data_IF_095494641753
#
_entry.id   IF_095494641753
#
_cell.length_a   1.000
_cell.length_b   1.000
_cell.length_c   1.000
_cell.angle_alpha   90.00
_cell.angle_beta   90.00
_cell.angle_gamma   90.00
#
_symmetry.space_group_name_H-M   'P 1'
#
loop_
_entity.id
_entity.type
_entity.pdbx_description
1 polymer ?
#
# COMPACT_ATOMS: atom_id res chain seq x y z
N UNK A 1 -13.24 17.19 6.98
CA UNK A 1 -13.55 15.82 6.40
C UNK A 1 -13.68 14.93 7.75
N UNK A 2 -14.99 14.81 8.32
CA UNK A 2 -14.75 13.91 9.58
C UNK A 2 -14.32 12.39 9.75
N UNK A 3 -14.54 11.64 8.57
CA UNK A 3 -14.06 10.28 8.20
C UNK A 3 -13.43 10.52 6.63
N UNK A 4 -11.93 8.92 7.00
CA UNK A 4 -11.48 8.50 5.47
C UNK A 4 -12.53 8.60 4.71
N UNK A 5 -12.56 8.52 3.39
CA UNK A 5 -13.01 8.09 2.38
C UNK A 5 -12.62 6.87 1.45
N UNK A 6 -12.92 5.33 1.68
CA UNK A 6 -12.51 4.64 0.86
C UNK A 6 -12.78 4.20 -0.19
N UNK A 7 -12.37 4.13 -1.55
CA UNK A 7 -13.47 3.55 -2.69
C UNK A 7 -14.34 2.16 -2.14
N UNK A 8 -15.41 2.42 -3.42
CA UNK A 8 -16.34 1.66 -2.79
C UNK A 8 -15.77 -0.05 -3.71
N UNK A 9 -16.32 -0.75 -3.06
CA UNK A 9 -15.85 -2.26 -3.61
C UNK A 9 -17.24 -2.68 -4.80
N UNK A 10 -16.87 -3.12 -5.77
CA UNK A 10 -17.78 -3.06 -6.51
C UNK A 10 -17.59 -4.70 -7.08
N UNK A 11 -16.15 -4.91 -6.97
CA UNK A 11 -16.11 -6.22 -8.23
C UNK A 11 -14.48 -6.60 -7.57
N UNK A 12 -14.47 -7.71 -7.96
CA UNK A 12 -12.87 -8.27 -7.60
C UNK A 12 -13.32 -8.58 -5.79
N UNK A 13 -11.21 -8.88 -5.45
CA UNK A 13 -11.03 -9.07 -3.92
C UNK A 13 -11.09 -7.74 -3.31
N UNK A 14 -11.19 -7.55 -1.96
CA UNK A 14 -10.80 -6.61 -0.94
C UNK A 14 -10.01 -7.22 0.16
N UNK A 15 -9.23 -6.03 0.87
CA UNK A 15 -8.90 -6.08 1.88
C UNK A 15 -9.13 -5.56 2.47
N UNK A 16 -8.98 -5.53 4.36
CA UNK A 16 -8.65 -4.20 5.32
C UNK A 16 -7.85 -4.75 6.60
N UNK A 17 -6.50 -4.25 6.24
CA UNK A 17 -5.35 -4.68 7.31
C UNK A 17 -5.11 -3.39 8.45
N UNK A 18 -5.07 -3.69 9.31
CA UNK A 18 -5.16 -2.83 10.35
C UNK A 18 -4.08 -3.13 11.66
N UNK A 19 -3.02 -2.40 11.61
CA UNK A 19 -2.03 -2.55 12.80
C UNK A 19 -2.17 -0.92 14.01
N UNK A 20 -2.46 -0.89 15.01
CA UNK A 20 -2.89 -0.83 16.35
C UNK A 20 -1.71 -0.53 17.45
N UNK A 21 -1.30 0.71 17.94
CA UNK A 21 -0.61 0.96 19.01
C UNK A 21 -1.74 2.11 19.99
N UNK A 22 -1.84 1.95 21.23
CA UNK A 22 -2.15 2.72 22.33
C UNK A 22 -0.85 3.42 22.90
N UNK A 23 -0.92 4.87 22.92
CA UNK A 23 0.14 5.44 24.30
C UNK A 23 -0.49 5.94 25.77
N UNK A 24 0.22 6.37 26.12
CA UNK A 24 0.20 6.34 28.29
C UNK A 24 -0.76 7.52 27.99
N UNK A 25 -0.28 8.41 27.18
CA UNK A 25 -1.33 9.80 26.66
C UNK A 25 -1.41 10.11 25.79
N UNK A 26 -2.40 11.74 25.92
CA UNK A 26 -3.08 12.02 24.92
C UNK A 26 -2.42 12.54 23.67
N UNK A 27 -0.97 12.91 24.78
CA UNK A 27 0.39 14.19 24.01
C UNK A 27 0.67 12.97 23.37
N UNK A 28 1.31 11.93 23.85
CA UNK A 28 2.09 11.09 23.05
C UNK A 28 1.59 10.31 21.78
N UNK A 29 0.05 10.16 22.04
CA UNK A 29 -0.31 9.98 21.18
C UNK A 29 -0.65 10.50 19.86
N UNK A 30 -0.91 12.13 20.32
CA UNK A 30 -0.47 13.41 19.12
C UNK A 30 1.08 13.05 18.34
N UNK A 31 2.00 13.24 18.91
CA UNK A 31 3.16 12.81 18.77
C UNK A 31 3.47 11.84 17.95
N UNK A 32 3.15 10.20 18.16
CA UNK A 32 3.32 8.96 17.66
C UNK A 32 2.57 9.35 16.62
N UNK A 33 1.45 9.84 16.25
CA UNK A 33 0.39 10.04 14.83
C UNK A 33 0.88 10.98 13.97
N UNK A 34 1.47 12.41 13.86
CA UNK A 34 2.35 13.09 13.50
C UNK A 34 3.54 11.94 13.09
N UNK A 35 4.56 11.43 13.63
CA UNK A 35 5.46 10.73 13.42
C UNK A 35 5.11 9.89 12.00
N UNK A 36 3.89 8.58 12.66
CA UNK A 36 3.42 7.71 11.65
C UNK A 36 2.71 8.42 10.42
N UNK A 37 2.39 10.23 10.56
CA UNK A 37 2.03 10.65 9.06
C UNK A 37 3.18 11.10 8.09
N UNK A 38 4.35 11.18 8.89
CA UNK A 38 5.90 11.27 8.33
C UNK A 38 6.22 10.23 7.65
N UNK A 39 6.01 9.20 8.07
CA UNK A 39 6.43 7.63 7.91
C UNK A 39 5.57 7.38 6.50
N UNK A 40 4.31 7.71 6.65
CA UNK A 40 3.31 6.97 5.40
C UNK A 40 4.29 7.66 4.31
N UNK A 41 4.08 9.12 4.20
CA UNK A 41 4.59 10.41 3.21
C UNK A 41 6.04 9.92 3.11
N UNK A 42 6.90 9.14 3.83
CA UNK A 42 8.04 8.36 3.23
C UNK A 42 8.51 7.46 2.49
N UNK A 43 7.53 6.96 1.12
CA UNK A 43 7.10 6.38 0.45
C UNK A 43 8.41 5.62 0.10
N UNK A 44 9.30 6.54 -0.46
CA UNK A 44 10.95 5.60 -0.54
C UNK A 44 11.53 5.06 0.36
N UNK A 45 11.07 4.98 1.52
CA UNK A 45 11.50 4.38 3.13
C UNK A 45 10.88 3.74 3.30
N UNK A 46 9.57 3.22 2.57
CA UNK A 46 9.21 2.09 3.62
C UNK A 46 9.51 0.96 3.44
N UNK A 47 10.36 0.21 2.43
CA UNK A 47 11.20 -1.04 2.28
C UNK A 47 12.16 -0.95 3.71
N UNK A 48 12.28 0.03 4.01
CA UNK A 48 13.63 0.33 5.22
C UNK A 48 12.49 0.16 6.74
N UNK A 49 11.54 -0.07 6.86
CA UNK A 49 10.90 0.18 8.07
C UNK A 49 10.66 -1.64 8.39
N UNK A 50 10.59 -2.55 7.82
CA UNK A 50 10.99 -3.95 7.98
C UNK A 50 11.17 -4.83 7.16
N UNK A 51 12.36 -5.53 7.24
CA UNK A 51 12.62 -6.79 6.14
C UNK A 51 11.14 -7.51 5.68
N UNK A 52 9.96 -7.82 6.86
CA UNK A 52 9.12 -8.29 6.22
C UNK A 52 8.11 -7.45 4.85
N UNK A 53 8.43 -5.94 4.44
CA UNK A 53 7.83 -5.37 3.75
C UNK A 53 8.46 -5.99 2.23
N UNK A 54 9.24 -6.43 2.13
CA UNK A 54 10.07 -7.00 1.19
C UNK A 54 10.25 -6.64 0.02
N UNK A 55 9.98 -5.66 -0.50
CA UNK A 55 10.00 -4.55 -1.50
C UNK A 55 10.34 -3.47 -1.78
N UNK A 56 10.85 -3.07 -2.89
CA UNK A 56 11.39 -1.52 -2.74
C UNK A 56 10.40 -0.76 -3.77
N UNK A 57 10.44 0.75 -2.95
CA UNK A 57 9.41 1.50 -3.25
C UNK A 57 10.40 2.87 -3.71
N UNK A 58 9.61 3.36 -5.07
CA UNK A 58 9.91 4.37 -5.65
C UNK A 58 9.04 5.61 -5.83
N UNK A 59 8.58 6.77 -5.13
CA UNK A 59 7.97 7.54 -5.44
C UNK A 59 8.22 8.60 -6.51
N UNK A 60 7.44 8.93 -7.41
CA UNK A 60 8.20 9.66 -8.75
C UNK A 60 7.08 10.64 -9.51
N UNK A 61 7.19 11.93 -9.46
CA UNK A 61 6.77 13.15 -10.11
C UNK A 61 6.16 12.93 -11.41
N UNK A 62 5.25 12.67 -11.60
CA UNK A 62 4.46 12.30 -13.08
C UNK A 62 5.10 13.44 -13.95
N UNK A 63 5.00 14.54 -13.67
CA UNK A 63 5.56 15.57 -14.83
C UNK A 63 7.51 15.82 -15.25
N UNK A 64 7.88 15.15 -13.92
CA UNK A 64 9.12 15.43 -14.28
C UNK A 64 10.21 14.03 -14.72
N UNK A 65 9.38 12.97 -14.12
CA UNK A 65 9.47 11.65 -14.21
C UNK A 65 11.10 11.49 -13.41
N UNK A 66 11.50 12.45 -12.21
CA UNK A 66 12.30 12.15 -11.46
C UNK A 66 11.96 11.76 -9.91
N UNK A 67 12.82 11.00 -9.05
CA UNK A 67 11.81 10.40 -7.66
C UNK A 67 12.19 11.61 -7.33
N UNK A 68 10.59 12.23 -6.14
CA UNK A 68 10.39 13.15 -5.48
C UNK A 68 10.14 12.36 -3.74
N UNK A 69 10.36 13.44 -2.37
CA UNK A 69 9.76 12.83 -1.51
C UNK A 69 8.73 13.69 -1.39
N UNK A 70 8.20 14.72 -1.95
CA UNK A 70 7.03 15.31 -1.80
C UNK A 70 5.49 14.62 -2.28
N UNK A 71 4.75 13.63 -1.58
CA UNK A 71 3.70 13.01 -1.91
C UNK A 71 2.32 14.04 -2.66
N UNK A 72 2.30 13.95 -3.78
CA UNK A 72 0.97 14.59 -4.54
C UNK A 72 0.41 14.01 -5.28
N UNK A 73 -1.20 14.27 -5.14
CA UNK A 73 -1.74 13.79 -6.78
C UNK A 73 -1.17 13.43 -7.97
N UNK A 74 -1.38 12.58 -8.79
CA UNK A 74 -0.69 12.17 -9.92
C UNK A 74 0.46 11.86 -9.84
N UNK A 75 1.91 11.83 -8.81
CA UNK A 75 2.94 11.47 -8.31
C UNK A 75 2.49 9.44 -8.52
N UNK A 76 3.49 9.29 -9.11
CA UNK A 76 3.70 7.33 -9.33
C UNK A 76 4.84 6.96 -8.28
N UNK A 77 4.05 5.50 -7.58
CA UNK A 77 4.71 4.80 -6.80
C UNK A 77 5.12 3.23 -7.78
N UNK A 78 6.85 3.77 -8.30
CA UNK A 78 7.26 2.04 -8.72
C UNK A 78 6.90 0.95 -7.58
N UNK A 79 6.66 0.07 -7.85
CA UNK A 79 6.97 -1.26 -6.51
C UNK A 79 7.63 -2.30 -7.34
N UNK A 80 9.01 -2.28 -6.61
CA UNK A 80 9.79 -3.44 -7.12
C UNK A 80 9.71 -4.87 -6.17
N UNK A 81 9.16 -5.67 -6.86
CA UNK A 81 8.65 -6.81 -6.10
C UNK A 81 10.31 -8.14 -5.72
N UNK A 82 11.14 -8.35 -4.97
CA UNK A 82 11.70 -9.68 -5.68
C UNK A 82 11.25 -10.98 -5.80
N UNK A 83 11.60 -11.58 -6.87
CA UNK A 83 11.41 -13.15 -7.51
C UNK A 83 11.28 -13.15 -8.79
N UNK A 84 11.23 -14.08 -9.11
CA UNK A 84 10.91 -14.53 -10.90
C UNK A 84 9.90 -13.16 -11.87
N UNK A 85 10.16 -12.41 -11.69
CA UNK A 85 9.66 -10.95 -12.24
C UNK A 85 8.54 -11.65 -13.58
N UNK A 86 7.20 -10.45 -13.68
CA UNK A 86 6.11 -10.27 -14.63
C UNK A 86 7.26 -10.75 -15.80
N UNK A 87 7.07 -11.66 -16.60
CA UNK A 87 7.68 -11.89 -17.84
C UNK A 87 7.73 -10.15 -18.85
N UNK A 88 6.71 -9.37 -18.75
CA UNK A 88 6.35 -8.54 -19.42
C UNK A 88 6.79 -7.02 -19.05
N UNK A 89 7.15 -7.05 -17.40
CA UNK A 89 6.68 -5.38 -16.53
C UNK A 89 8.04 -5.22 -16.40
N UNK A 90 9.77 -5.65 -16.81
CA UNK A 90 10.87 -5.03 -16.69
C UNK A 90 11.12 -5.60 -14.37
N UNK A 91 10.16 -5.80 -14.23
CA UNK A 91 9.95 -6.87 -13.23
C UNK A 91 9.21 -5.92 -11.77
N UNK A 92 8.69 -4.65 -12.38
CA UNK A 92 8.32 -3.91 -11.48
C UNK A 92 6.46 -3.33 -11.74
N UNK A 93 5.64 -3.35 -10.38
CA UNK A 93 4.31 -2.26 -10.75
C UNK A 93 4.14 -1.49 -10.29
N UNK A 94 3.23 -1.22 -11.44
CA UNK A 94 3.25 0.95 -10.79
C UNK A 94 1.94 1.10 -10.69
N UNK A 95 1.72 1.95 -9.59
CA UNK A 95 0.52 2.85 -8.97
C UNK A 95 0.65 4.42 -9.27
N UNK A 96 -0.92 5.09 -9.42
CA UNK A 96 -0.85 6.34 -8.88
C UNK A 96 -1.53 6.87 -7.94
N UNK A 97 -0.82 8.33 -7.37
CA UNK A 97 -1.46 8.48 -6.29
C UNK A 97 -3.10 9.23 -6.56
N UNK A 98 -4.31 8.85 -6.77
CA UNK A 98 -5.40 9.55 -7.17
C UNK A 98 -5.93 10.49 -6.22
N UNK A 99 -5.30 9.89 -4.94
CA UNK A 99 -6.36 11.09 -3.68
C UNK A 99 -5.46 11.12 -2.31
N UNK A 100 -6.06 12.31 -2.07
CA UNK A 100 -4.92 12.77 -0.69
C UNK A 100 -6.07 13.34 0.42
N UNK A 101 -6.54 12.95 1.63
CA UNK A 101 -7.13 13.48 2.28
C UNK A 101 -6.85 13.92 3.72
N UNK A 102 -6.61 15.14 4.45
CA UNK A 102 -6.17 15.28 5.60
C UNK A 102 -7.59 15.63 6.42
N UNK A 103 -7.84 14.46 7.42
CA UNK A 103 -8.30 15.27 8.54
C UNK A 103 -7.78 15.39 9.60
N UNK A 104 -6.92 16.39 9.25
CA UNK A 104 -6.06 16.82 10.69
C UNK A 104 -7.03 17.78 11.91
N UNK A 105 -7.65 18.37 11.29
CA UNK A 105 -8.54 19.10 12.27
C UNK A 105 -9.70 18.81 12.67
N UNK A 106 -10.08 17.49 12.86
CA UNK A 106 -10.75 16.51 13.27
C UNK A 106 -10.23 15.97 14.75
N UNK A 107 -10.19 16.69 16.16
CA UNK A 107 -9.48 16.27 17.01
C UNK A 107 -10.22 15.66 17.84
N UNK A 108 -11.36 14.63 17.41
CA UNK A 108 -11.53 13.58 17.79
C UNK A 108 -10.88 12.45 17.15
N UNK A 109 -10.92 12.28 15.89
CA UNK A 109 -10.44 11.49 15.14
C UNK A 109 -9.35 11.78 14.05
N UNK A 110 -8.35 12.90 13.85
CA UNK A 110 -7.56 12.72 12.94
C UNK A 110 -6.79 11.90 11.84
N UNK A 111 -7.40 12.43 10.85
CA UNK A 111 -6.08 11.66 10.05
C UNK A 111 -5.81 11.53 8.51
N UNK A 112 -5.01 11.06 8.35
CA UNK A 112 -4.02 11.56 7.03
C UNK A 112 -4.20 10.00 5.81
N UNK A 113 -4.67 10.03 4.75
CA UNK A 113 -4.95 8.78 3.58
C UNK A 113 -4.64 9.21 2.12
N UNK A 114 -4.17 8.27 1.81
CA UNK A 114 -3.31 8.34 0.62
C UNK A 114 -3.96 7.06 -0.47
N UNK A 115 -4.83 7.51 -1.66
CA UNK A 115 -5.06 6.33 -2.07
C UNK A 115 -4.15 6.47 -3.35
N UNK A 116 -3.85 5.40 -3.33
CA UNK A 116 -3.05 4.51 -5.34
C UNK A 116 -3.91 3.63 -6.09
N UNK A 117 -3.96 3.99 -7.11
CA UNK A 117 -4.67 2.71 -8.14
C UNK A 117 -3.55 2.50 -9.01
N UNK A 118 -3.89 0.95 -9.19
CA UNK A 118 -2.76 0.57 -10.46
C UNK A 118 -2.88 1.23 -11.85
N UNK A 119 -1.59 1.51 -12.35
CA UNK A 119 -1.57 2.22 -13.30
C UNK A 119 -0.57 1.80 -14.32
N UNK A 120 -0.85 1.56 -15.72
CA UNK A 120 0.24 1.84 -16.81
C UNK A 120 1.74 2.50 -16.16
N UNK A 121 3.03 1.89 -16.46
CA UNK A 121 4.36 2.53 -16.33
C UNK A 121 4.57 3.79 -17.47
N UNK A 122 5.50 4.70 -16.92
CA UNK A 122 5.25 5.85 -17.32
C UNK A 122 6.18 5.56 -19.64
N UNK A 123 5.02 6.10 -20.21
CA UNK A 123 5.50 6.46 -21.06
C UNK A 123 5.21 4.23 -22.39
N UNK A 124 4.45 3.56 -21.94
CA UNK A 124 4.31 1.95 -22.13
C UNK A 124 2.77 2.41 -22.95
N UNK A 125 2.56 2.05 -23.99
CA UNK A 125 1.44 1.89 -24.91
C UNK A 125 0.36 1.06 -24.16
N UNK A 126 1.02 -0.44 -23.67
CA UNK A 126 0.44 -1.38 -23.71
C UNK A 126 0.23 -1.80 -22.06
N UNK A 127 -1.30 -1.59 -21.65
CA UNK A 127 -1.90 -1.39 -19.94
C UNK A 127 -1.55 -2.66 -19.85
N UNK A 128 -2.41 -3.86 -20.17
CA UNK A 128 -2.58 -5.28 -20.71
C UNK A 128 -2.06 -6.24 -20.30
N UNK A 129 -1.04 -5.92 -20.45
CA UNK A 129 0.45 -7.63 -20.28
C UNK A 129 1.54 -7.20 -18.77
N UNK A 130 1.74 -6.01 -18.08
CA UNK A 130 2.59 -6.15 -17.20
C UNK A 130 2.85 -5.78 -16.00
N UNK A 131 1.42 -5.71 -15.45
CA UNK A 131 0.52 -5.00 -14.15
C UNK A 131 0.12 -6.57 -13.70
N UNK A 132 0.03 -6.92 -12.07
CA UNK A 132 -0.79 -8.32 -11.73
C UNK A 132 -2.16 -7.71 -11.78
N UNK A 133 -2.50 -6.23 -11.27
CA UNK A 133 -3.88 -5.91 -10.90
C UNK A 133 -4.42 -5.22 -12.06
N UNK A 134 -5.05 -4.86 -12.62
CA UNK A 134 -6.18 -3.52 -13.49
C UNK A 134 -6.38 -2.45 -12.97
N UNK A 135 -6.13 -1.64 -13.70
CA UNK A 135 -6.85 -0.33 -12.93
C UNK A 135 -7.74 0.13 -12.56
N UNK A 136 -8.54 -0.69 -12.34
CA UNK A 136 -10.13 -0.70 -11.69
C UNK A 136 -9.25 -0.87 -9.67
N UNK A 137 -8.08 -1.29 -9.66
CA UNK A 137 -7.70 -2.17 -8.27
C UNK A 137 -6.80 -0.71 -7.61
N UNK A 138 -7.63 -0.39 -6.25
CA UNK A 138 -7.18 0.61 -5.49
C UNK A 138 -6.44 0.26 -4.17
N UNK A 139 -5.77 0.51 -3.89
CA UNK A 139 -5.16 0.65 -1.51
C UNK A 139 -5.54 2.08 -1.75
N UNK A 140 -6.27 1.97 -0.16
CA UNK A 140 -6.46 3.31 0.74
C UNK A 140 -5.61 3.00 1.48
N UNK A 141 -3.76 3.71 1.68
CA UNK A 141 -3.43 4.15 2.88
C UNK A 141 -3.95 4.70 3.99
N UNK A 142 -3.96 4.69 5.21
CA UNK A 142 -4.58 5.89 6.23
C UNK A 142 -3.93 5.13 7.74
N UNK A 143 -3.41 6.44 8.46
CA UNK A 143 -3.14 6.73 9.41
C UNK A 143 -4.24 7.34 9.91
N UNK A 144 -4.74 7.09 11.39
CA UNK A 144 -5.70 7.89 12.41
C UNK A 144 -5.43 7.55 13.34
N UNK A 145 -5.58 8.76 14.02
CA UNK A 145 -5.84 8.82 15.83
C UNK A 145 -7.44 8.30 15.92
N UNK A 146 -7.58 7.77 17.22
CA UNK A 146 -8.86 7.89 18.48
C UNK A 146 -8.51 7.49 19.80
N UNK A 147 -8.76 8.86 20.44
CA UNK A 147 -8.21 8.68 21.94
C UNK A 147 -6.71 8.70 21.82
N UNK A 148 -6.11 7.50 22.74
CA UNK A 148 -4.41 7.32 22.48
C UNK A 148 -4.34 6.66 21.46
N UNK A 149 -4.90 5.75 20.80
CA UNK A 149 -4.46 4.83 19.82
C UNK A 149 -4.54 5.54 18.58
N UNK A 150 -3.30 5.10 18.19
CA UNK A 150 -2.88 5.30 16.47
C UNK A 150 -3.04 4.18 15.37
N UNK A 151 -3.96 3.98 14.43
CA UNK A 151 -3.82 3.13 13.38
C UNK A 151 -2.83 3.84 12.13
N UNK A 152 -2.77 2.57 11.73
CA UNK A 152 -2.04 2.41 10.54
C UNK A 152 -2.89 0.92 9.49
N UNK A 153 -3.25 1.82 8.68
CA UNK A 153 -4.43 0.90 7.85
C UNK A 153 -3.80 0.91 6.38
N UNK A 154 -4.91 -0.28 5.66
CA UNK A 154 -4.65 -0.50 4.03
C UNK A 154 -5.69 -1.47 3.62
N UNK A 155 -6.44 -0.18 2.85
CA UNK A 155 -7.67 -0.94 2.30
C UNK A 155 -7.58 -0.90 0.92
N UNK A 156 -7.56 -2.43 0.66
CA UNK A 156 -7.65 -2.67 -0.68
C UNK A 156 -8.67 -2.72 -1.19
N UNK A 157 -9.71 -2.48 -2.41
CA UNK A 157 -10.92 -2.26 -3.12
C UNK A 157 -10.87 -2.54 -4.86
N UNK A 158 -11.41 -3.59 -5.19
CA UNK A 158 -11.74 -3.91 -6.93
C UNK A 158 -10.49 -4.41 -7.13
N UNK A 159 -9.86 -5.17 -6.45
CA UNK A 159 -8.42 -6.17 -6.43
C UNK A 159 -8.83 -7.53 -7.81
N UNK A 160 -8.36 -7.01 -8.82
CA UNK A 160 -8.86 -7.46 -9.96
C UNK A 160 -7.47 -8.55 -10.50
N UNK A 161 -7.17 -9.74 -10.64
CA UNK A 161 -6.21 -9.94 -11.72
C UNK A 161 -6.24 -9.42 -13.06
N UNK A 162 -5.19 -9.17 -13.23
CA UNK A 162 -5.13 -9.28 -14.68
C UNK A 162 -4.63 -10.92 -15.29
N UNK A 163 -5.40 -11.64 -15.96
CA UNK A 163 -5.63 -13.00 -16.27
C UNK A 163 -5.30 -12.75 -17.56
N UNK A 164 -4.83 -11.93 -18.23
CA UNK A 164 -4.56 -12.21 -19.98
C UNK A 164 -3.14 -12.83 -19.82
N UNK A 165 -3.06 -14.11 -20.58
CA UNK A 165 -2.20 -15.03 -20.80
C UNK A 165 -0.90 -15.70 -19.47
N UNK A 166 -1.24 -16.63 -18.73
CA UNK A 166 -0.62 -17.65 -18.74
C UNK A 166 -0.98 -18.90 -19.07
N UNK A 167 -0.73 -19.37 -20.20
CA UNK A 167 -0.86 -20.69 -21.27
C UNK A 167 -0.68 -21.89 -20.02
N UNK A 168 -1.98 -22.53 -19.99
CA UNK A 168 -2.23 -23.19 -19.04
C UNK A 168 -1.53 -24.55 -19.38
N UNK A 169 -0.57 -24.61 -20.17
CA UNK A 169 0.01 -25.96 -20.70
C UNK A 169 1.69 -26.43 -20.20
N UNK A 170 2.14 -25.87 -18.94
CA UNK A 170 2.96 -26.57 -18.50
C UNK A 170 2.82 -26.94 -17.02
N UNK A 171 0.96 -27.29 -16.35
CA UNK A 171 0.69 -27.60 -15.75
C UNK A 171 0.47 -29.20 -15.88
N UNK A 172 1.49 -29.55 -15.28
CA UNK A 172 1.93 -31.18 -14.81
C UNK A 172 3.06 -31.50 -14.85
N UNK A 173 4.32 -30.93 -14.25
CA UNK A 173 4.90 -32.11 -13.25
C UNK A 173 5.74 -31.40 -11.99
N UNK A 174 5.06 -31.13 -10.81
CA UNK A 174 5.63 -31.12 -10.06
C UNK A 174 5.38 -29.33 -9.40
N UNK A 175 4.51 -28.90 -9.12
CA UNK A 175 4.36 -28.23 -7.58
C UNK A 175 2.75 -27.65 -7.27
N UNK A 176 2.29 -28.70 -6.52
CA UNK A 176 1.22 -27.85 -5.60
C UNK A 176 1.59 -26.62 -5.09
N UNK A 177 0.56 -26.07 -4.85
CA UNK A 177 0.27 -24.32 -4.53
C UNK A 177 0.78 -23.00 -5.39
N UNK A 178 0.31 -22.84 -6.09
CA UNK A 178 0.86 -21.84 -7.65
C UNK A 178 -0.04 -20.68 -7.36
N UNK A 179 -1.47 -20.70 -7.29
CA UNK A 179 -2.38 -19.74 -7.61
C UNK A 179 -3.12 -19.43 -6.04
N UNK A 180 -3.08 -20.40 -5.09
CA UNK A 180 -3.26 -19.46 -3.46
C UNK A 180 -2.11 -18.57 -2.86
N UNK A 181 -0.97 -18.87 -4.08
CA UNK A 181 0.63 -18.07 -3.12
C UNK A 181 0.83 -16.66 -3.13
N UNK A 182 0.41 -16.44 -4.70
CA UNK A 182 0.98 -15.09 -5.09
C UNK A 182 -0.36 -13.96 -4.44
N UNK A 183 -1.02 -14.25 -4.38
CA UNK A 183 -2.39 -13.18 -3.64
C UNK A 183 -1.87 -13.33 -2.23
N UNK A 184 -1.81 -14.25 -1.86
CA UNK A 184 -1.44 -14.51 -0.15
C UNK A 184 -0.16 -13.69 0.06
N UNK A 185 0.97 -13.79 -0.78
CA UNK A 185 2.21 -13.12 -0.77
C UNK A 185 1.83 -11.70 -0.64
N UNK A 186 1.00 -11.04 -1.71
CA UNK A 186 1.10 -10.09 -1.69
C UNK A 186 0.16 -9.62 -1.12
N UNK A 187 -0.71 -9.30 0.00
CA UNK A 187 -1.45 -9.28 0.71
C UNK A 187 -0.93 -9.22 2.18
N UNK A 188 0.22 -9.98 2.42
CA UNK A 188 1.22 -10.54 3.08
C UNK A 188 1.97 -9.38 3.60
N UNK A 189 2.53 -8.07 2.34
CA UNK A 189 3.26 -7.10 2.46
C UNK A 189 2.27 -6.01 2.79
N UNK A 190 0.92 -5.46 2.70
CA UNK A 190 0.64 -4.39 2.78
C UNK A 190 0.28 -4.44 4.57
N UNK A 191 -0.12 -6.12 4.86
CA UNK A 191 -0.15 -6.07 6.16
C UNK A 191 1.61 -5.65 6.99
N UNK A 192 2.28 -6.08 6.29
CA UNK A 192 3.72 -5.99 7.02
C UNK A 192 4.26 -4.54 7.24
N UNK A 193 3.36 -3.85 6.33
CA UNK A 193 3.95 -2.30 5.62
C UNK A 193 2.99 -1.71 7.07
N UNK A 194 1.53 -2.36 7.08
CA UNK A 194 1.35 -1.72 8.57
C UNK A 194 1.75 -2.34 9.65
N UNK A 195 2.81 -3.27 10.04
CA UNK A 195 2.93 -3.48 11.51
C UNK A 195 4.31 -2.61 11.63
N UNK A 196 4.88 -2.16 9.62
CA UNK A 196 5.99 -1.71 10.32
C UNK A 196 5.85 -0.14 10.40
N UNK A 197 5.13 0.04 9.74
CA UNK A 197 4.54 1.97 10.08
C UNK A 197 3.99 1.97 11.58
N UNK A 198 4.32 0.58 12.64
CA UNK A 198 3.43 1.29 14.15
C UNK A 198 4.98 0.53 14.74
N UNK A 199 6.05 0.23 14.28
CA UNK A 199 7.14 -0.34 15.21
C UNK A 199 8.07 0.67 15.03
N UNK A 200 8.36 1.77 15.76
CA UNK A 200 9.49 1.82 17.00
C UNK A 200 8.75 2.17 18.32
N UNK A 201 7.41 2.32 18.53
CA UNK A 201 6.81 2.41 19.35
C UNK A 201 6.15 0.85 19.94
N UNK A 202 6.72 0.81 21.44
CA UNK A 202 6.82 -0.61 22.24
C UNK A 202 5.17 -0.66 21.63
N UNK A 203 4.92 -2.06 21.23
CA UNK A 203 3.62 -2.93 21.04
C UNK A 203 4.00 -3.55 22.83
N UNK A 204 2.79 -2.62 23.86
CA UNK A 204 2.51 -3.26 25.13
C UNK A 204 2.06 -5.05 24.59
N UNK A 205 3.15 -5.83 25.29
CA UNK A 205 2.15 -6.87 25.14
C UNK A 205 1.19 -7.08 26.60
N UNK A 206 0.04 -7.15 26.76
CA UNK A 206 -0.67 -7.35 27.77
C UNK A 206 -0.38 -8.45 28.56
N UNK A 207 0.53 -8.45 29.72
CA UNK A 207 0.33 -9.69 30.50
C UNK A 207 -0.76 -9.57 31.73
#
# INVERSE_FOLDING_TARGET
>A
MLYPKIPIQNKGDYHDFVSTICADSIDEANRNFKNLILRLKSVNDWHSYSEEVNANFSLIDYNTSEITTNVAIDNLIKIDIPGPGSPSGNGSDWTKIIDLQNGLNNYQSPFFAITIRTCSAPGSEDITTVQFYTEESTNTFIVRRIGTCIYAEVHGRNLQENSKDVPLTDLVRNKAIVIGSKIAIRNLKWVALTEALIEPFEIKQNL
#
